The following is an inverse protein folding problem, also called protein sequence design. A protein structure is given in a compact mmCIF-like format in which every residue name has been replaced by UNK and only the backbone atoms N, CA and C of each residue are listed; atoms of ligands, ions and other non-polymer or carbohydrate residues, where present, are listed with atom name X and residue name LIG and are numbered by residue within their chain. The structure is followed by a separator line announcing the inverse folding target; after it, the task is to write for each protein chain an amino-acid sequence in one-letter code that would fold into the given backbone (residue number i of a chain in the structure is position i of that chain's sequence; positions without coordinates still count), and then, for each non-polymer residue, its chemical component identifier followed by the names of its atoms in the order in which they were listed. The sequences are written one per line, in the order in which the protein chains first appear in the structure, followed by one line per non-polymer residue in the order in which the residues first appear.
data_IF_215589866508
#
_entry.id   IF_215589866508
#
_cell.length_a   1.000
_cell.length_b   1.000
_cell.length_c   1.000
_cell.angle_alpha   90.00
_cell.angle_beta   90.00
_cell.angle_gamma   90.00
#
_symmetry.space_group_name_H-M   'P 1'
#
loop_
_entity.id
_entity.type
_entity.pdbx_description
1 polymer ?
#
# COMPACT_ATOMS: atom_id res chain seq x y z
N UNK A 1 13.11 12.01 -63.12
CA UNK A 1 13.09 10.80 -62.21
C UNK A 1 13.10 11.57 -60.39
N UNK A 2 11.54 11.22 -60.12
CA UNK A 2 11.61 11.53 -58.63
C UNK A 2 12.24 10.83 -57.41
N UNK A 3 12.84 11.10 -57.05
CA UNK A 3 13.61 10.85 -55.74
C UNK A 3 12.82 10.67 -54.21
N UNK A 4 12.26 9.66 -54.68
CA UNK A 4 11.21 8.55 -53.51
C UNK A 4 12.23 8.90 -52.14
N UNK A 5 11.82 9.58 -51.20
CA UNK A 5 12.53 9.31 -50.02
C UNK A 5 11.06 8.24 -48.77
N UNK A 6 12.06 7.15 -48.82
CA UNK A 6 11.64 6.10 -47.68
C UNK A 6 12.25 6.43 -46.38
N UNK A 7 10.63 7.42 -45.63
CA UNK A 7 11.04 7.89 -44.09
C UNK A 7 10.78 6.21 -43.76
N UNK A 8 12.37 5.13 -43.03
CA UNK A 8 12.03 4.70 -42.34
C UNK A 8 11.37 5.07 -40.77
N UNK A 9 10.21 4.95 -40.71
CA UNK A 9 9.68 4.68 -39.35
C UNK A 9 10.29 3.96 -38.20
N UNK A 10 11.68 4.18 -37.73
CA UNK A 10 12.15 2.93 -36.75
C UNK A 10 11.11 2.96 -35.83
N UNK A 11 10.35 1.61 -35.51
CA UNK A 11 9.54 1.40 -34.46
C UNK A 11 10.34 0.87 -33.39
N UNK A 12 11.23 1.62 -32.95
CA UNK A 12 11.54 1.45 -31.41
C UNK A 12 10.66 1.01 -30.36
N UNK A 13 10.36 -0.47 -30.51
CA UNK A 13 9.23 -0.29 -29.22
C UNK A 13 10.10 0.15 -27.53
N UNK A 14 9.49 1.18 -27.74
CA UNK A 14 10.08 1.14 -26.27
C UNK A 14 9.92 0.34 -25.39
N UNK A 15 10.42 0.33 -24.93
CA UNK A 15 10.64 -0.54 -23.10
C UNK A 15 9.95 -0.11 -22.62
N UNK A 16 8.61 -0.89 -22.12
CA UNK A 16 8.29 -0.38 -20.76
C UNK A 16 8.76 -0.39 -19.77
N UNK A 17 8.68 0.78 -19.05
CA UNK A 17 9.40 1.21 -17.69
C UNK A 17 8.88 0.99 -16.63
N UNK A 18 9.00 0.45 -15.29
CA UNK A 18 8.23 0.29 -13.97
C UNK A 18 7.82 1.28 -13.61
N UNK A 19 6.16 1.90 -13.35
CA UNK A 19 5.76 3.20 -13.08
C UNK A 19 5.42 4.01 -14.14
N UNK A 20 5.88 3.41 -15.46
CA UNK A 20 5.06 4.26 -16.27
C UNK A 20 3.52 4.51 -16.59
N UNK A 21 2.93 5.82 -16.64
CA UNK A 21 1.64 5.85 -16.22
C UNK A 21 0.76 5.53 -17.63
N UNK A 22 -0.32 5.01 -17.57
CA UNK A 22 -0.34 3.90 -18.97
C UNK A 22 -1.79 4.92 -19.67
N UNK A 23 -2.43 5.52 -18.71
CA UNK A 23 -4.06 6.35 -18.66
C UNK A 23 -4.38 6.35 -17.23
N UNK A 24 -5.41 7.79 -17.26
CA UNK A 24 -5.99 7.78 -16.10
C UNK A 24 -7.15 8.72 -16.32
N UNK A 25 -8.12 8.64 -15.69
CA UNK A 25 -9.86 9.01 -15.51
C UNK A 25 -9.87 9.85 -14.50
N UNK A 26 -10.51 10.72 -14.48
CA UNK A 26 -10.86 11.84 -13.36
C UNK A 26 -12.43 11.10 -13.34
N UNK A 27 -12.65 11.06 -11.92
CA UNK A 27 -13.65 10.63 -11.12
C UNK A 27 -14.73 11.62 -10.25
N UNK A 28 -14.49 12.77 -10.06
CA UNK A 28 -15.37 12.80 -9.49
C UNK A 28 -14.42 14.59 -9.04
N UNK A 29 -14.94 15.65 -8.44
CA UNK A 29 -14.39 17.14 -7.95
C UNK A 29 -15.36 17.08 -6.99
N UNK A 30 -14.41 17.63 -5.57
CA UNK A 30 -15.73 18.22 -4.52
C UNK A 30 -14.86 19.38 -4.09
N UNK A 31 -15.71 20.49 -3.79
CA UNK A 31 -15.23 21.73 -3.16
C UNK A 31 -15.26 21.57 -1.65
N UNK A 32 -14.32 22.36 -1.01
CA UNK A 32 -13.98 22.72 0.50
C UNK A 32 -15.06 23.04 1.08
N UNK A 33 -16.13 23.32 0.57
CA UNK A 33 -17.72 23.57 1.14
C UNK A 33 -18.22 22.06 1.36
N UNK A 34 -18.25 21.03 0.49
CA UNK A 34 -19.15 20.36 0.23
C UNK A 34 -17.99 19.02 1.10
N UNK A 35 -17.06 19.05 1.11
CA UNK A 35 -16.09 18.15 1.90
C UNK A 35 -16.42 18.54 3.50
N UNK A 36 -16.32 19.71 3.76
CA UNK A 36 -16.54 20.03 5.26
C UNK A 36 -18.16 19.94 6.04
N UNK A 37 -19.09 20.28 4.64
CA UNK A 37 -20.29 19.33 5.20
C UNK A 37 -20.49 18.26 5.46
N UNK A 38 -19.91 17.01 4.52
CA UNK A 38 -19.85 15.40 5.33
C UNK A 38 -19.01 15.71 6.10
N UNK A 39 -18.14 15.79 6.08
CA UNK A 39 -17.33 15.69 7.53
C UNK A 39 -18.19 15.64 8.80
N UNK A 40 -19.07 17.50 8.77
CA UNK A 40 -19.84 17.67 9.74
C UNK A 40 -21.36 17.05 9.99
N UNK A 41 -21.50 16.01 9.22
CA UNK A 41 -22.41 14.71 9.24
C UNK A 41 -22.08 14.06 9.33
N UNK A 42 -20.99 13.65 9.41
CA UNK A 42 -20.31 12.49 9.84
C UNK A 42 -19.28 12.80 11.55
N UNK A 43 -19.96 13.74 12.07
CA UNK A 43 -19.93 14.14 13.87
C UNK A 43 -18.45 14.67 13.58
N UNK A 44 -17.21 14.77 12.96
CA UNK A 44 -15.95 15.58 12.86
C UNK A 44 -16.07 17.00 12.68
N UNK A 45 -15.10 17.87 13.47
CA UNK A 45 -14.77 19.08 13.16
C UNK A 45 -14.24 19.62 11.00
N UNK A 46 -14.99 20.63 10.76
CA UNK A 46 -14.58 20.77 9.77
C UNK A 46 -12.74 21.02 9.75
N UNK A 47 -12.52 20.55 8.75
CA UNK A 47 -11.00 20.35 9.20
C UNK A 47 -10.57 20.81 7.41
N UNK A 48 -10.86 20.49 6.45
CA UNK A 48 -10.52 20.80 5.21
C UNK A 48 -10.84 22.39 4.83
N UNK A 49 -9.26 22.37 4.11
CA UNK A 49 -8.39 23.50 3.39
C UNK A 49 -8.72 24.09 1.80
N UNK A 50 -8.71 22.54 1.26
CA UNK A 50 -8.90 22.69 0.16
C UNK A 50 -9.73 21.97 -0.88
N UNK A 51 -10.48 22.26 -1.96
CA UNK A 51 -11.27 21.23 -2.83
C UNK A 51 -10.34 20.41 -3.28
N UNK A 52 -10.67 19.14 -3.60
CA UNK A 52 -9.96 17.67 -4.71
C UNK A 52 -10.39 17.65 -5.44
N UNK A 53 -9.65 16.56 -6.31
CA UNK A 53 -10.17 15.90 -7.61
C UNK A 53 -9.13 14.78 -7.12
N UNK A 54 -10.30 14.28 -7.57
CA UNK A 54 -10.25 12.48 -7.62
C UNK A 54 -9.89 11.73 -9.02
N UNK A 55 -8.87 10.82 -9.07
CA UNK A 55 -8.14 10.59 -10.14
C UNK A 55 -8.16 9.00 -10.36
N UNK A 56 -8.72 7.54 -10.97
CA UNK A 56 -8.05 6.69 -10.94
C UNK A 56 -6.79 7.12 -12.30
N UNK A 57 -6.03 5.57 -11.84
CA UNK A 57 -4.87 5.78 -13.00
C UNK A 57 -4.62 4.31 -13.22
N UNK A 58 -4.17 4.03 -14.29
CA UNK A 58 -3.25 2.99 -14.51
C UNK A 58 -1.62 3.07 -14.88
N UNK A 59 -0.59 2.02 -14.47
CA UNK A 59 0.43 1.73 -14.33
C UNK A 59 1.48 0.98 -14.46
N UNK A 60 2.25 1.10 -15.20
CA UNK A 60 2.94 -0.24 -15.51
C UNK A 60 3.85 -0.72 -14.52
N UNK A 61 3.77 -2.56 -14.27
CA UNK A 61 4.74 -2.95 -12.90
C UNK A 61 5.22 -3.85 -13.65
N UNK A 62 5.74 -5.06 -12.85
CA UNK A 62 6.48 -6.34 -13.47
C UNK A 62 5.74 -7.34 -12.51
N UNK A 63 5.57 -8.16 -12.93
CA UNK A 63 5.22 -9.37 -11.94
C UNK A 63 6.42 -9.95 -11.26
N UNK A 64 6.23 -10.71 -10.39
CA UNK A 64 7.84 -11.54 -9.65
C UNK A 64 8.24 -12.33 -10.63
N UNK A 65 7.91 -12.79 -11.93
CA UNK A 65 8.74 -13.31 -12.91
C UNK A 65 9.04 -12.60 -14.02
N UNK A 66 8.80 -10.48 -13.67
CA UNK A 66 9.01 -9.47 -14.36
C UNK A 66 8.60 -9.96 -15.88
N UNK A 67 7.69 -10.33 -15.78
CA UNK A 67 6.49 -10.09 -17.09
C UNK A 67 5.95 -8.99 -16.81
N UNK A 68 5.24 -7.70 -18.05
CA UNK A 68 5.10 -6.54 -17.83
C UNK A 68 3.57 -6.70 -17.30
N UNK A 69 2.90 -5.78 -16.42
CA UNK A 69 2.17 -5.86 -15.66
C UNK A 69 1.63 -4.49 -15.45
N UNK A 70 0.06 -4.50 -15.53
CA UNK A 70 -0.75 -3.06 -15.13
C UNK A 70 -1.53 -3.06 -13.69
N UNK A 71 -0.94 -2.38 -13.25
CA UNK A 71 -1.67 -1.81 -11.67
C UNK A 71 -2.43 -0.59 -11.97
N UNK A 72 -3.63 -0.45 -10.76
CA UNK A 72 -4.17 0.72 -10.99
C UNK A 72 -4.24 1.19 -9.11
N UNK A 73 -4.69 2.27 -9.35
CA UNK A 73 -5.06 2.77 -8.18
C UNK A 73 -5.65 4.15 -8.08
N UNK A 74 -5.67 4.72 -6.62
CA UNK A 74 -6.46 6.14 -6.81
C UNK A 74 -5.99 6.95 -6.30
N UNK A 75 -5.81 8.22 -6.66
CA UNK A 75 -5.14 9.57 -6.54
C UNK A 75 -6.15 10.68 -6.13
N UNK A 76 -5.81 11.12 -4.72
CA UNK A 76 -6.43 12.48 -4.44
C UNK A 76 -5.74 13.55 -4.39
N UNK A 77 -6.03 14.68 -5.37
CA UNK A 77 -5.01 15.80 -5.37
C UNK A 77 -6.00 17.15 -4.59
N UNK A 78 -5.36 17.70 -3.79
CA UNK A 78 -5.50 19.07 -3.07
C UNK A 78 -5.67 19.95 -4.69
N UNK A 79 -6.82 20.96 -4.54
CA UNK A 79 -6.35 22.06 -5.41
C UNK A 79 -5.82 23.10 -4.62
N UNK A 80 -4.95 24.02 -5.35
CA UNK A 80 -4.50 25.03 -5.57
C UNK A 80 -3.03 25.27 -6.67
N UNK A 81 -3.49 26.77 -7.24
CA UNK A 81 -2.41 27.14 -8.12
C UNK A 81 -1.30 27.15 -7.92
N UNK A 82 -0.72 28.00 -6.57
CA UNK A 82 0.09 28.48 -5.85
C UNK A 82 1.23 27.89 -5.01
N UNK A 83 0.89 26.31 -4.52
CA UNK A 83 1.17 25.62 -3.65
C UNK A 83 1.97 24.15 -3.77
N UNK A 84 2.66 23.59 -3.23
CA UNK A 84 3.32 21.92 -3.78
C UNK A 84 3.26 21.46 -2.43
N UNK A 85 2.83 20.10 -2.34
CA UNK A 85 2.24 19.27 -1.44
C UNK A 85 3.12 18.17 -0.99
N UNK A 86 2.88 17.59 -0.29
CA UNK A 86 4.19 16.14 0.20
C UNK A 86 2.68 15.13 -0.26
N UNK A 87 3.50 14.33 -0.86
CA UNK A 87 2.79 12.98 -0.98
C UNK A 87 2.35 11.60 0.15
N UNK A 88 1.41 11.46 0.14
CA UNK A 88 1.01 10.96 1.27
C UNK A 88 0.36 9.34 0.98
N UNK A 89 0.94 8.31 1.13
CA UNK A 89 0.50 7.07 0.71
C UNK A 89 -0.44 6.23 1.60
N UNK A 90 -1.22 6.09 1.65
CA UNK A 90 -2.19 5.21 2.42
C UNK A 90 -2.22 3.51 1.84
N UNK A 91 -1.92 2.59 2.15
CA UNK A 91 -2.00 1.24 2.40
C UNK A 91 -2.83 0.89 3.08
N UNK A 92 -4.37 0.01 2.24
CA UNK A 92 -5.65 -0.10 2.46
C UNK A 92 -5.51 -1.42 3.56
N UNK A 93 -6.32 -2.21 4.46
CA UNK A 93 -6.98 -2.99 4.76
C UNK A 93 -6.88 -4.00 3.74
N UNK A 94 -7.00 -5.40 4.24
CA UNK A 94 -7.52 -6.97 3.41
C UNK A 94 -8.45 -6.26 2.84
N UNK A 95 -8.04 -6.56 1.35
CA UNK A 95 -9.51 -6.50 0.46
C UNK A 95 -9.20 -8.30 -0.32
N UNK A 96 -10.52 -8.32 -0.27
CA UNK A 96 -10.70 -9.89 -1.06
C UNK A 96 -11.70 -9.56 -2.16
N UNK A 97 -12.59 -8.65 -2.64
CA UNK A 97 -12.94 -8.53 -3.67
C UNK A 97 -12.90 -7.67 -4.17
N UNK A 98 -13.11 -7.70 -5.70
CA UNK A 98 -12.40 -7.01 -6.89
C UNK A 98 -13.04 -6.15 -7.14
N UNK A 99 -14.37 -5.73 -6.81
CA UNK A 99 -15.11 -4.60 -6.83
C UNK A 99 -14.60 -3.51 -5.54
N UNK A 100 -14.18 -4.29 -4.52
CA UNK A 100 -13.89 -2.99 -3.10
C UNK A 100 -12.54 -2.38 -3.70
N UNK A 101 -11.63 -2.38 -4.48
CA UNK A 101 -10.10 -2.14 -4.99
C UNK A 101 -10.83 -0.68 -4.88
N UNK A 102 -9.92 0.34 -4.28
CA UNK A 102 -9.72 1.32 -4.27
C UNK A 102 -9.98 2.56 -5.89
N UNK A 103 -9.32 2.14 -6.56
CA UNK A 103 -10.04 2.88 -8.13
C UNK A 103 -10.99 2.58 -8.48
N UNK A 104 -11.73 1.44 -7.83
CA UNK A 104 -13.10 1.18 -8.61
C UNK A 104 -14.14 1.72 -7.49
N UNK A 105 -13.76 1.67 -6.26
CA UNK A 105 -14.91 2.48 -5.48
C UNK A 105 -14.86 3.86 -5.59
N UNK A 106 -13.60 4.60 -5.56
CA UNK A 106 -13.00 6.04 -5.50
C UNK A 106 -13.68 5.82 -4.09
N UNK A 107 -14.21 7.77 -3.49
CA UNK A 107 -14.72 7.95 -2.51
C UNK A 107 -15.86 7.83 -2.69
N UNK A 108 -16.39 6.59 -2.20
CA UNK A 108 -17.44 6.60 -1.97
C UNK A 108 -18.00 5.79 -0.79
N UNK A 109 -19.57 5.70 -0.16
CA UNK A 109 -19.86 4.99 1.00
C UNK A 109 -19.75 3.35 1.19
N UNK A 110 -19.27 2.86 -0.45
CA UNK A 110 -18.92 1.37 -0.36
C UNK A 110 -17.86 0.49 0.25
N UNK A 111 -16.77 1.99 0.35
CA UNK A 111 -15.62 1.97 1.03
C UNK A 111 -15.25 2.64 2.02
N UNK A 112 -15.76 2.87 3.24
CA UNK A 112 -15.80 3.51 4.47
C UNK A 112 -14.32 3.75 4.54
N UNK A 113 -13.44 3.12 4.62
CA UNK A 113 -11.63 3.47 4.95
C UNK A 113 -11.27 4.19 4.03
N UNK A 114 -11.89 4.35 2.59
CA UNK A 114 -10.77 5.13 1.44
C UNK A 114 -11.82 6.24 1.80
N UNK A 115 -12.59 6.46 1.83
CA UNK A 115 -14.00 7.42 2.22
C UNK A 115 -12.84 8.51 3.33
N UNK A 116 -12.95 7.92 4.40
CA UNK A 116 -12.33 8.38 5.32
C UNK A 116 -11.02 8.77 5.06
N UNK A 117 -10.04 8.21 5.07
CA UNK A 117 -8.71 8.43 4.99
C UNK A 117 -8.61 9.66 3.62
N UNK A 118 -9.43 9.68 2.23
CA UNK A 118 -9.83 10.70 1.58
C UNK A 118 -10.06 11.87 1.45
N UNK A 119 -10.85 12.07 3.07
CA UNK A 119 -11.76 13.39 3.45
C UNK A 119 -11.17 13.83 3.91
N UNK A 120 -9.63 13.13 5.43
CA UNK A 120 -9.14 13.89 5.82
C UNK A 120 -7.73 14.18 5.26
N UNK A 121 -7.00 13.67 4.87
CA UNK A 121 -5.88 13.69 4.11
C UNK A 121 -5.57 14.85 3.08
N UNK A 122 -6.49 14.42 1.84
CA UNK A 122 -5.70 15.30 0.24
C UNK A 122 -6.74 16.56 0.65
N UNK A 123 -8.18 17.01 1.78
CA UNK A 123 -8.30 18.05 1.85
C UNK A 123 -7.45 19.06 2.84
N UNK A 124 -6.38 18.42 3.75
CA UNK A 124 -5.87 19.32 4.50
C UNK A 124 -4.41 19.12 3.72
N UNK A 125 -4.15 19.29 2.71
CA UNK A 125 -3.24 19.49 2.19
C UNK A 125 -1.81 18.51 1.65
N UNK A 126 -2.51 17.15 1.54
CA UNK A 126 -1.68 15.90 1.08
C UNK A 126 -2.22 15.55 -0.53
N UNK A 127 -1.11 15.15 -1.34
CA UNK A 127 -1.72 14.03 -2.82
C UNK A 127 -1.43 12.95 -2.45
N UNK A 128 -2.35 12.22 -2.12
CA UNK A 128 -2.98 11.38 -1.49
C UNK A 128 -3.23 10.12 -2.40
N UNK A 129 -2.40 8.98 -2.10
CA UNK A 129 -1.74 8.10 -3.28
C UNK A 129 -2.42 6.62 -2.27
N UNK A 130 -3.57 5.73 -3.12
CA UNK A 130 -3.67 4.67 -2.84
C UNK A 130 -3.52 3.27 -4.04
N UNK A 131 -2.63 2.49 -3.74
CA UNK A 131 -2.67 1.66 -4.53
C UNK A 131 -3.57 0.43 -4.80
N UNK A 132 -4.34 0.08 -5.51
CA UNK A 132 -5.42 -1.07 -5.43
C UNK A 132 -4.49 -2.05 -5.31
N UNK A 133 -3.09 -2.41 -5.08
CA UNK A 133 -2.26 -3.55 -4.70
C UNK A 133 -2.12 -4.70 -6.24
N UNK A 134 -1.29 -5.32 -6.22
CA UNK A 134 -1.43 -6.62 -7.10
C UNK A 134 -2.54 -7.35 -7.14
N UNK A 135 -2.97 -7.88 -8.18
CA UNK A 135 -4.10 -8.45 -8.78
C UNK A 135 -5.34 -7.99 -8.13
N UNK A 136 -5.82 -7.14 -6.92
CA UNK A 136 -6.71 -6.75 -6.53
C UNK A 136 -7.87 -5.93 -7.87
N UNK A 137 -8.73 -6.00 -8.21
CA UNK A 137 -9.49 -5.81 -9.31
C UNK A 137 -9.34 -5.98 -10.56
N UNK A 138 -8.39 -6.70 -10.83
CA UNK A 138 -8.50 -7.49 -12.07
C UNK A 138 -8.29 -9.50 -11.76
N UNK A 139 -10.08 -9.33 -12.41
CA UNK A 139 -10.27 -10.65 -12.28
C UNK A 139 -9.70 -12.16 -12.75
N UNK A 140 -8.14 -11.84 -13.53
CA UNK A 140 -7.84 -12.37 -14.30
C UNK A 140 -5.92 -12.98 -13.52
N UNK A 141 -5.94 -11.99 -12.24
CA UNK A 141 -5.03 -12.08 -11.45
C UNK A 141 -5.64 -12.59 -10.25
N UNK A 142 -4.53 -13.41 -8.95
CA UNK A 142 -4.72 -13.74 -7.92
C UNK A 142 -3.57 -12.46 -6.75
N UNK A 143 -4.14 -11.90 -5.50
CA UNK A 143 -3.73 -11.13 -5.21
C UNK A 143 -2.46 -11.86 -4.00
N UNK A 144 -1.18 -11.14 -3.98
CA UNK A 144 0.17 -11.97 -3.46
C UNK A 144 -0.17 -11.41 -1.82
N UNK A 145 -1.47 -11.97 -0.83
CA UNK A 145 -1.63 -11.68 0.21
C UNK A 145 -0.75 -11.38 1.02
N UNK A 146 0.28 -10.35 1.84
CA UNK A 146 1.13 -10.71 2.98
C UNK A 146 2.73 -11.42 2.54
N UNK A 147 2.81 -10.34 1.38
CA UNK A 147 4.19 -10.46 0.44
C UNK A 147 4.83 -9.27 0.46
N UNK A 148 5.94 -8.97 0.93
CA UNK A 148 6.15 -7.77 1.08
C UNK A 148 6.47 -7.34 -0.25
N UNK A 149 7.22 -7.96 -1.59
CA UNK A 149 7.70 -7.09 -2.41
C UNK A 149 6.98 -7.22 -3.81
N UNK A 150 5.53 -7.50 -3.66
CA UNK A 150 4.41 -7.05 -4.07
C UNK A 150 3.78 -5.43 -3.45
N UNK A 151 3.74 -5.67 -2.69
CA UNK A 151 3.33 -4.14 -2.02
C UNK A 151 4.47 -2.71 -2.25
N UNK A 152 5.69 -3.13 -2.09
CA UNK A 152 6.85 -2.13 -2.47
C UNK A 152 6.45 -1.75 -3.51
N UNK A 153 6.29 -3.11 -4.77
CA UNK A 153 6.34 -2.19 -5.81
C UNK A 153 4.89 -1.51 -6.10
N UNK A 154 4.42 -2.07 -6.12
CA UNK A 154 2.75 -1.49 -6.04
C UNK A 154 2.84 0.06 -5.92
N UNK A 155 3.31 0.23 -4.64
CA UNK A 155 3.02 1.88 -4.41
C UNK A 155 4.42 2.54 -4.99
N UNK A 156 5.85 1.69 -5.37
CA UNK A 156 6.89 2.60 -5.78
C UNK A 156 6.68 2.87 -6.98
N UNK A 157 5.85 2.04 -8.29
CA UNK A 157 5.79 1.75 -9.32
C UNK A 157 4.15 3.32 -9.47
N UNK A 158 3.65 3.35 -8.32
CA UNK A 158 2.48 4.23 -8.29
C UNK A 158 3.06 6.09 -7.87
N UNK A 159 3.57 5.92 -7.17
CA UNK A 159 4.26 6.99 -7.37
C UNK A 159 5.23 7.54 -8.36
N UNK A 160 5.70 6.80 -9.12
CA UNK A 160 6.29 7.40 -10.49
C UNK A 160 5.35 7.56 -11.82
N UNK A 161 3.93 7.08 -11.64
CA UNK A 161 2.89 6.97 -12.25
C UNK A 161 2.40 8.51 -11.85
N UNK A 162 2.09 8.63 -10.51
CA UNK A 162 1.44 9.61 -9.83
C UNK A 162 2.96 11.27 -10.46
N UNK A 163 3.96 10.88 -10.43
CA UNK A 163 5.23 12.41 -10.63
C UNK A 163 4.63 11.91 -12.08
N UNK A 164 4.12 11.38 -13.06
CA UNK A 164 3.98 11.27 -14.20
C UNK A 164 2.37 12.44 -14.17
N UNK A 165 1.75 11.65 -13.98
CA UNK A 165 0.69 12.48 -14.31
C UNK A 165 0.20 13.67 -13.59
N UNK A 166 1.55 14.64 -12.75
CA UNK A 166 1.13 16.01 -12.67
C UNK A 166 1.88 16.64 -13.80
N UNK A 167 2.68 16.05 -14.57
CA UNK A 167 3.15 16.72 -15.64
C UNK A 167 2.27 16.89 -17.14
N UNK A 168 0.93 15.55 -17.21
CA UNK A 168 0.27 15.92 -17.84
C UNK A 168 -1.56 16.37 -17.62
N UNK A 169 -1.61 16.53 -16.25
CA UNK A 169 -2.38 17.55 -16.01
C UNK A 169 -2.09 18.90 -15.98
N UNK A 170 -2.72 19.98 -16.81
CA UNK A 170 -2.59 21.70 -16.80
C UNK A 170 -3.69 22.35 -16.18
N UNK A 171 -3.61 23.54 -15.96
CA UNK A 171 -4.84 24.25 -15.58
C UNK A 171 -5.12 24.28 -13.96
N UNK A 172 -6.68 24.32 -13.66
CA UNK A 172 -6.71 23.98 -12.20
C UNK A 172 -6.48 22.74 -11.72
N UNK A 173 -6.63 21.32 -12.39
CA UNK A 173 -6.10 20.28 -11.71
C UNK A 173 -4.65 19.87 -11.92
N UNK A 174 -3.54 20.88 -12.64
CA UNK A 174 -1.99 20.68 -12.43
C UNK A 174 -1.66 20.86 -10.64
N UNK A 175 -0.89 20.09 -10.78
CA UNK A 175 -0.29 19.99 -8.91
C UNK A 175 0.90 19.93 -8.90
N UNK A 176 1.54 20.09 -8.02
CA UNK A 176 2.77 19.89 -7.56
C UNK A 176 2.99 19.00 -5.99
N UNK A 177 4.00 18.05 -5.99
CA UNK A 177 4.48 17.63 -5.11
C UNK A 177 5.97 18.22 -4.73
N UNK A 178 5.91 18.19 -3.32
CA UNK A 178 7.58 18.46 -2.30
C UNK A 178 8.34 17.52 -2.52
N UNK A 179 9.10 17.38 -1.70
CA UNK A 179 10.12 16.20 -1.27
C UNK A 179 9.58 15.61 -0.46
N UNK A 180 8.24 15.48 0.16
CA UNK A 180 7.80 14.95 1.50
C UNK A 180 6.84 13.66 1.02
N UNK A 181 7.49 12.16 1.89
CA UNK A 181 6.61 11.07 1.06
C UNK A 181 6.56 10.49 2.81
N UNK A 182 4.97 10.29 2.65
CA UNK A 182 4.26 9.53 4.19
C UNK A 182 4.06 8.66 3.47
N UNK A 183 4.28 7.46 4.17
CA UNK A 183 3.16 5.96 3.98
C UNK A 183 2.77 6.14 5.53
N UNK A 184 1.61 5.00 5.29
CA UNK A 184 0.47 5.09 6.66
C UNK A 184 -0.09 3.31 5.90
N UNK A 185 -0.52 2.77 6.94
CA UNK A 185 -2.07 2.01 6.87
C UNK A 185 -1.96 0.94 8.00
N UNK A 186 -2.97 0.19 7.85
CA UNK A 186 -3.77 -0.29 9.31
C UNK A 186 -3.75 -1.92 8.48
N UNK A 187 -3.40 -2.50 9.40
CA UNK A 187 -3.56 -4.01 9.40
C UNK A 187 -3.13 -4.76 8.61
N UNK A 188 -3.24 -5.35 7.15
CA UNK A 188 -2.55 -5.74 5.72
C UNK A 188 -2.05 -4.25 5.65
N UNK A 189 -2.29 -3.24 5.53
CA UNK A 189 -2.12 -2.25 5.13
C UNK A 189 -0.77 -1.52 6.23
N UNK A 190 -0.74 -2.03 7.39
CA UNK A 190 0.22 -1.58 8.14
C UNK A 190 1.69 -2.53 8.08
N UNK A 191 1.32 -4.01 7.59
CA UNK A 191 2.42 -4.58 7.28
C UNK A 191 2.85 -4.10 5.79
N UNK A 192 2.01 -3.66 4.79
CA UNK A 192 2.28 -3.07 3.26
C UNK A 192 3.21 -1.75 3.74
N UNK A 193 2.54 -0.98 4.52
CA UNK A 193 3.49 0.28 5.33
C UNK A 193 4.74 -0.11 5.45
N UNK A 194 5.16 -0.98 6.21
CA UNK A 194 6.56 -1.47 6.63
C UNK A 194 7.18 -1.62 6.12
N UNK A 195 6.92 -2.81 4.85
CA UNK A 195 7.53 -3.33 3.73
C UNK A 195 7.86 -2.66 2.63
N UNK A 196 7.52 -1.68 1.94
CA UNK A 196 7.59 -0.83 1.70
C UNK A 196 8.24 -0.17 1.89
N UNK A 197 8.48 0.87 3.30
CA UNK A 197 9.45 1.35 3.67
C UNK A 197 10.89 0.81 3.98
N UNK A 198 10.68 -0.63 4.41
CA UNK A 198 12.16 -1.64 3.98
C UNK A 198 12.54 -1.56 2.17
N UNK A 199 11.37 -1.60 1.56
CA UNK A 199 12.00 -1.74 0.34
C UNK A 199 12.53 -0.47 -0.33
N UNK A 200 11.70 0.95 0.05
CA UNK A 200 11.92 2.18 -0.45
C UNK A 200 13.81 2.23 0.32
N UNK A 201 13.67 1.96 1.27
CA UNK A 201 15.32 2.22 1.93
C UNK A 201 16.07 1.02 1.47
N UNK A 202 16.12 -0.18 0.79
CA UNK A 202 17.36 -0.91 0.69
C UNK A 202 17.65 -1.02 -0.77
N UNK A 203 16.14 -0.51 -1.70
CA UNK A 203 16.08 -0.71 -3.08
C UNK A 203 15.64 0.70 -3.95
N UNK A 204 15.32 1.96 -3.29
CA UNK A 204 14.54 2.94 -4.03
C UNK A 204 15.45 4.06 -3.29
N UNK A 205 16.15 4.20 -2.58
CA UNK A 205 17.16 5.08 -1.46
C UNK A 205 17.50 6.11 -2.76
N UNK A 206 18.33 6.07 -4.32
CA UNK A 206 17.98 6.54 -4.80
C UNK A 206 16.93 7.35 -5.80
N UNK A 207 16.10 7.36 -5.11
CA UNK A 207 15.10 7.70 -6.11
C UNK A 207 13.81 8.48 -4.99
N UNK A 208 13.95 7.62 -3.89
CA UNK A 208 12.42 8.13 -2.84
C UNK A 208 13.01 7.82 -1.47
N UNK A 209 12.91 8.89 -0.53
CA UNK A 209 13.49 9.37 0.91
C UNK A 209 11.63 9.30 1.30
N UNK A 210 11.75 8.51 2.23
CA UNK A 210 10.56 8.29 3.52
C UNK A 210 10.46 9.51 4.50
N UNK A 211 9.62 10.26 4.69
CA UNK A 211 9.93 11.59 5.72
C UNK A 211 9.71 11.28 7.08
N UNK A 212 8.46 10.05 7.08
CA UNK A 212 8.03 9.81 8.22
C UNK A 212 7.10 8.49 7.91
N UNK A 213 7.38 7.17 8.58
CA UNK A 213 6.12 5.74 8.01
C UNK A 213 5.12 5.53 9.27
N UNK A 214 4.04 4.99 9.38
CA UNK A 214 3.17 4.90 10.56
C UNK A 214 2.44 3.37 9.90
N UNK A 215 3.08 2.30 10.19
CA UNK A 215 2.62 0.70 10.33
C UNK A 215 1.51 0.68 11.56
N UNK A 216 0.14 0.56 11.21
CA UNK A 216 -0.31 0.15 12.56
C UNK A 216 -0.56 -1.07 12.44
N UNK A 217 -0.94 -1.94 13.58
CA UNK A 217 -1.91 -3.05 13.31
C UNK A 217 -1.43 -4.31 12.62
N UNK A 218 -0.17 -4.02 12.25
CA UNK A 218 -0.02 -4.97 10.93
C UNK A 218 0.99 -6.25 11.39
N UNK A 219 1.15 -7.44 10.42
CA UNK A 219 1.29 -8.67 11.46
C UNK A 219 2.98 -8.51 10.73
N UNK A 220 3.58 -7.77 11.32
CA UNK A 220 5.04 -7.87 10.96
C UNK A 220 5.86 -8.96 10.94
N UNK A 221 5.30 -10.04 12.21
CA UNK A 221 6.36 -10.93 12.79
C UNK A 221 5.99 -12.39 12.11
N UNK A 222 6.03 -12.65 10.61
CA UNK A 222 4.67 -13.40 10.21
C UNK A 222 5.47 -14.70 11.03
N UNK A 223 6.30 -15.16 11.22
CA UNK A 223 7.60 -16.73 11.37
C UNK A 223 7.28 -16.54 12.62
N UNK A 224 7.20 -16.10 13.80
CA UNK A 224 7.15 -16.06 15.02
C UNK A 224 5.61 -15.73 16.08
N UNK A 225 5.91 -14.55 16.12
CA UNK A 225 4.22 -13.75 16.63
C UNK A 225 3.17 -14.75 16.01
N UNK A 226 2.90 -14.85 15.03
CA UNK A 226 1.57 -15.35 14.14
C UNK A 226 1.63 -16.64 13.92
N UNK A 227 2.61 -17.39 13.63
CA UNK A 227 2.79 -18.98 13.70
C UNK A 227 2.16 -19.38 15.14
N UNK A 228 2.88 -18.73 16.11
CA UNK A 228 2.59 -18.57 17.74
C UNK A 228 1.02 -18.79 17.96
N UNK A 229 0.65 -17.41 17.63
CA UNK A 229 -0.69 -17.00 18.18
C UNK A 229 -1.64 -18.53 16.90
N UNK A 230 -1.54 -18.72 16.10
CA UNK A 230 -2.21 -19.61 15.10
C UNK A 230 -1.83 -21.23 15.77
N UNK A 231 -0.68 -21.22 16.21
CA UNK A 231 -0.68 -22.55 17.08
C UNK A 231 -1.31 -22.62 18.27
N UNK A 232 -1.34 -21.51 19.03
CA UNK A 232 -1.58 -21.32 20.74
C UNK A 232 -2.96 -21.36 20.54
N UNK A 233 -3.62 -20.35 19.72
CA UNK A 233 -5.61 -20.40 19.82
C UNK A 233 -6.03 -21.17 18.74
N UNK A 234 -7.07 -22.19 19.20
CA UNK A 234 -7.33 -22.96 18.15
C UNK A 234 -8.64 -22.16 17.65
N UNK A 235 -9.49 -21.06 18.02
CA UNK A 235 -10.70 -20.18 17.46
C UNK A 235 -9.80 -18.68 17.09
N UNK A 236 -10.34 -18.68 16.04
CA UNK A 236 -9.86 -17.24 15.32
C UNK A 236 -10.90 -16.70 14.64
N UNK A 237 -10.97 -14.93 14.67
CA UNK A 237 -12.08 -14.36 14.37
C UNK A 237 -12.49 -14.45 13.03
N UNK A 238 -11.49 -14.22 12.46
CA UNK A 238 -11.45 -14.26 10.86
C UNK A 238 -10.43 -15.81 9.99
N UNK A 239 -11.32 -16.71 10.65
CA UNK A 239 -10.73 -17.87 9.77
C UNK A 239 -9.70 -18.05 8.61
N UNK A 240 -10.60 -17.29 7.48
CA UNK A 240 -10.03 -16.99 6.08
C UNK A 240 -8.80 -16.42 5.76
N UNK A 241 -8.38 -15.55 6.76
CA UNK A 241 -7.23 -15.14 6.64
C UNK A 241 -6.18 -15.90 6.59
N UNK A 242 -6.20 -16.93 7.48
CA UNK A 242 -5.11 -17.92 6.90
C UNK A 242 -4.71 -18.89 5.74
N UNK A 243 -5.95 -19.45 5.34
CA UNK A 243 -5.95 -19.92 4.08
C UNK A 243 -5.69 -18.99 2.59
N UNK A 244 -5.99 -17.50 3.11
CA UNK A 244 -5.69 -16.38 2.27
C UNK A 244 -4.13 -16.38 2.27
N UNK A 245 -3.71 -15.98 3.52
CA UNK A 245 -2.27 -16.36 3.39
C UNK A 245 -1.22 -17.42 2.69
N UNK A 246 -1.60 -18.76 2.97
CA UNK A 246 -1.50 -20.05 2.49
C UNK A 246 -1.28 -20.22 0.66
N UNK A 247 -2.40 -19.67 0.59
CA UNK A 247 -3.07 -20.16 -1.48
C UNK A 247 -1.92 -19.26 -1.68
N UNK A 248 -2.10 -17.95 -1.19
CA UNK A 248 -1.12 -16.48 -1.95
C UNK A 248 0.20 -16.88 -2.23
N UNK A 249 0.59 -17.69 -0.60
CA UNK A 249 2.14 -17.66 -0.78
C UNK A 249 2.81 -19.17 -1.47
N UNK A 250 1.50 -20.05 -1.51
CA UNK A 250 1.72 -21.63 -2.93
C UNK A 250 1.90 -20.57 -4.21
N UNK A 251 0.56 -19.90 -4.60
CA UNK A 251 0.86 -19.26 -6.11
C UNK A 251 2.11 -18.44 -6.20
N UNK A 252 2.56 -17.60 -5.11
CA UNK A 252 3.44 -17.03 -5.33
C UNK A 252 5.18 -17.68 -5.52
N UNK A 253 5.55 -18.38 -4.94
CA UNK A 253 6.39 -19.04 -4.81
C UNK A 253 6.59 -20.50 -5.37
N UNK A 254 5.48 -21.18 -5.75
CA UNK A 254 5.61 -22.21 -6.56
C UNK A 254 4.41 -22.54 -7.67
N UNK A 255 4.30 -20.88 -8.05
CA UNK A 255 3.49 -21.14 -9.36
C UNK A 255 1.80 -21.19 -9.75
N UNK A 256 0.92 -21.15 -10.66
CA UNK A 256 -0.34 -20.93 -10.68
C UNK A 256 -0.53 -22.22 -11.11
N UNK A 257 0.31 -23.22 -11.33
CA UNK A 257 -0.14 -24.99 -11.30
C UNK A 257 0.28 -25.62 -10.05
N UNK A 258 0.40 -25.54 -8.98
CA UNK A 258 0.76 -26.16 -8.19
C UNK A 258 -0.55 -26.77 -7.66
N UNK A 259 -0.30 -28.06 -7.36
CA UNK A 259 -1.25 -28.98 -6.74
C UNK A 259 -1.44 -28.83 -5.14
N UNK A 260 -2.41 -28.47 -4.86
CA UNK A 260 -3.06 -27.80 -3.88
C UNK A 260 -2.92 -29.10 -3.15
N UNK A 261 -3.85 -30.37 -3.56
CA UNK A 261 -3.92 -31.71 -2.48
C UNK A 261 -2.02 -32.39 -2.43
N UNK A 262 -1.55 -31.93 -2.57
CA UNK A 262 0.24 -31.69 -1.29
C UNK A 262 -0.09 -30.93 -0.09
N UNK A 263 -0.93 -30.49 -0.24
CA UNK A 263 -1.12 -29.52 1.27
C UNK A 263 -2.37 -29.28 2.27
N UNK A 264 -3.75 -29.51 1.04
CA UNK A 264 -4.54 -29.59 1.85
C UNK A 264 -5.62 -30.49 2.12
N UNK A 265 -6.38 -30.96 2.87
CA UNK A 265 -7.45 -32.04 2.68
C UNK A 265 -8.45 -31.79 1.81
N UNK A 266 -8.90 -32.65 0.99
CA UNK A 266 -9.42 -33.04 -0.23
C UNK A 266 -10.56 -31.80 -0.91
N UNK A 267 -11.76 -31.53 0.09
CA UNK A 267 -12.62 -30.34 0.10
C UNK A 267 -12.02 -29.13 -0.18
N UNK A 268 -11.30 -29.15 0.35
CA UNK A 268 -9.86 -27.26 0.39
C UNK A 268 -9.25 -27.25 -0.23
N UNK A 269 -8.38 -28.06 -1.00
CA UNK A 269 -7.61 -28.38 -2.00
C UNK A 269 -8.18 -27.64 -3.49
N UNK A 270 -10.14 -28.67 -3.55
CA UNK A 270 -10.81 -28.08 -4.52
C UNK A 270 -11.42 -26.89 -4.70
N UNK A 271 -11.72 -26.50 -3.47
CA UNK A 271 -12.32 -25.14 -3.52
C UNK A 271 -11.57 -23.90 -3.03
N UNK A 272 -10.29 -24.21 -2.48
CA UNK A 272 -9.89 -22.74 -2.16
C UNK A 272 -9.38 -22.19 -3.35
N UNK A 273 -8.82 -22.89 -4.32
CA UNK A 273 -8.48 -21.70 -5.44
C UNK A 273 -9.42 -21.16 -6.24
N UNK A 274 -11.01 -21.60 -5.90
CA UNK A 274 -12.31 -20.44 -6.27
C UNK A 274 -12.46 -19.49 -5.33
N UNK A 275 -12.30 -19.56 -3.88
CA UNK A 275 -12.97 -18.61 -2.75
C UNK A 275 -12.25 -17.19 -2.86
N UNK A 276 -10.74 -17.65 -3.49
CA UNK A 276 -9.66 -16.36 -3.85
C UNK A 276 -9.54 -15.66 -5.10
N UNK A 277 -10.46 -16.08 -5.83
CA UNK A 277 -10.94 -15.29 -7.45
C UNK A 277 -11.65 -13.89 -7.17
N UNK A 278 -11.65 -12.90 -6.68
CA UNK A 278 -11.79 -11.93 -6.46
C UNK A 278 -13.65 -11.68 -6.38
N UNK A 279 -14.27 -12.67 -6.49
CA UNK A 279 -15.96 -12.45 -6.37
C UNK A 279 -16.71 -12.77 -4.87
N UNK A 280 -15.67 -13.32 -4.44
CA UNK A 280 -16.12 -13.94 -2.58
C UNK A 280 -15.75 -13.40 -1.82
N UNK A 281 -16.70 -12.23 -0.72
CA UNK A 281 -16.58 -12.02 0.42
C UNK A 281 -15.92 -12.71 1.59
N UNK A 282 -14.97 -11.57 2.16
CA UNK A 282 -14.45 -12.57 3.71
C UNK A 282 -15.54 -13.09 4.23
N UNK A 283 -16.38 -12.93 4.25
CA UNK A 283 -17.91 -13.49 5.55
C UNK A 283 -18.44 -14.88 4.85
N UNK A 284 -18.50 -14.88 3.39
CA UNK A 284 -19.00 -15.81 2.49
C UNK A 284 -18.05 -16.99 2.76
N UNK A 285 -16.68 -16.79 2.38
CA UNK A 285 -15.33 -17.65 2.96
C UNK A 285 -15.80 -18.01 4.24
N UNK A 286 -15.62 -16.96 5.24
CA UNK A 286 -15.84 -17.72 6.82
C UNK A 286 -17.13 -18.79 7.04
N UNK A 287 -18.01 -18.00 6.28
CA UNK A 287 -19.14 -19.38 6.90
C UNK A 287 -18.73 -20.67 6.41
N UNK A 288 -17.73 -21.08 5.81
CA UNK A 288 -17.55 -22.40 5.51
C UNK A 288 -16.33 -22.45 5.94
N UNK A 289 -15.36 -21.65 6.42
CA UNK A 289 -14.34 -22.08 7.33
C UNK A 289 -14.51 -23.31 8.48
N UNK A 290 -13.33 -24.02 9.04
CA UNK A 290 -14.04 -24.18 10.59
C UNK A 290 -13.33 -23.36 11.32
N UNK A 291 -13.64 -23.84 12.99
CA UNK A 291 -13.47 -22.71 13.93
C UNK A 291 -11.83 -22.44 13.80
N UNK A 292 -11.21 -23.79 13.81
CA UNK A 292 -9.30 -23.78 13.79
C UNK A 292 -8.90 -23.53 12.36
N UNK A 293 -8.65 -22.59 11.41
CA UNK A 293 -8.08 -22.33 10.35
C UNK A 293 -7.20 -23.16 10.31
N UNK A 294 -6.76 -23.89 11.07
CA UNK A 294 -5.19 -24.87 10.24
C UNK A 294 -6.14 -26.29 10.03
N UNK A 295 -7.33 -26.70 10.41
CA UNK A 295 -7.96 -28.07 10.00
C UNK A 295 -8.10 -27.98 8.66
N UNK A 296 -7.97 -27.24 7.72
CA UNK A 296 -7.66 -27.50 6.22
C UNK A 296 -6.53 -28.02 5.65
N UNK A 297 -5.88 -28.09 6.75
CA UNK A 297 -4.45 -28.85 6.16
C UNK A 297 -4.37 -29.79 6.64
N UNK A 298 -3.64 -31.34 5.83
CA UNK A 298 -3.37 -32.39 5.98
C UNK A 298 -2.66 -32.83 7.51
N UNK A 299 -3.00 -33.83 7.45
CA UNK A 299 -2.26 -33.97 9.31
C UNK A 299 -0.83 -34.25 9.06
N UNK A 300 -0.26 -34.15 8.20
CA UNK A 300 1.32 -34.78 7.98
C UNK A 300 1.98 -33.38 7.68
N UNK A 301 1.31 -32.03 6.81
CA UNK A 301 1.57 -31.27 6.73
C UNK A 301 1.28 -29.78 8.07
N UNK A 302 0.73 -30.52 8.62
CA UNK A 302 0.21 -29.55 9.69
C UNK A 302 1.58 -30.06 11.24
N UNK A 303 1.08 -31.31 11.03
CA UNK A 303 2.95 -32.07 11.56
C UNK A 303 3.86 -31.21 11.48
N UNK A 304 4.05 -31.29 10.49
CA UNK A 304 5.57 -30.73 9.79
C UNK A 304 5.75 -29.14 10.01
N UNK A 305 4.47 -28.40 9.48
CA UNK A 305 4.13 -26.94 9.94
C UNK A 305 4.80 -26.67 11.39
N UNK A 306 3.96 -27.41 12.51
CA UNK A 306 4.13 -27.15 13.41
C UNK A 306 5.75 -27.70 14.37
N UNK A 307 6.59 -28.55 13.89
CA UNK A 307 7.81 -28.62 14.14
C UNK A 307 9.29 -28.64 13.30
N UNK A 308 8.77 -28.40 12.13
CA UNK A 308 9.78 -28.57 11.18
C UNK A 308 9.97 -26.95 10.32
N UNK A 309 10.80 -26.18 11.13
CA UNK A 309 11.28 -24.92 10.57
C UNK A 309 11.70 -25.05 8.99
N UNK A 310 12.43 -26.16 8.64
CA UNK A 310 12.43 -25.72 7.04
C UNK A 310 10.95 -25.98 6.15
N UNK A 311 9.99 -26.44 6.64
CA UNK A 311 8.85 -26.70 5.87
C UNK A 311 8.31 -25.39 5.65
N UNK A 312 7.96 -25.48 3.87
CA UNK A 312 7.30 -24.65 3.06
C UNK A 312 7.00 -23.59 3.58
N UNK A 313 5.72 -23.59 4.43
CA UNK A 313 4.85 -22.65 4.55
C UNK A 313 5.71 -21.49 5.62
N UNK A 314 6.69 -22.60 6.58
CA UNK A 314 7.44 -21.67 7.89
C UNK A 314 8.59 -20.81 7.01
N UNK A 315 9.37 -21.50 5.74
CA UNK A 315 10.03 -20.52 5.01
C UNK A 315 9.81 -19.18 4.46
N UNK A 316 8.52 -19.89 4.07
CA UNK A 316 7.82 -18.77 3.00
C UNK A 316 7.28 -17.37 3.90
N UNK A 317 6.44 -17.81 5.14
CA UNK A 317 6.83 -16.87 6.10
C UNK A 317 8.29 -15.89 7.20
N UNK A 318 9.28 -16.47 7.00
CA UNK A 318 9.98 -16.16 7.67
C UNK A 318 10.51 -15.12 6.30
N UNK A 319 10.66 -15.29 5.18
CA UNK A 319 11.05 -14.76 4.39
C UNK A 319 10.50 -13.27 3.96
N UNK A 320 9.19 -13.37 4.38
CA UNK A 320 8.03 -11.50 4.51
C UNK A 320 7.75 -11.55 6.04
N UNK A 321 8.52 -11.73 6.83
CA UNK A 321 8.93 -11.29 8.50
C UNK A 321 9.78 -10.19 7.82
N UNK A 322 8.89 -8.95 8.70
CA UNK A 322 9.94 -7.56 8.22
C UNK A 322 11.10 -7.21 9.48
N UNK A 323 11.60 -8.23 10.18
CA UNK A 323 12.27 -7.55 11.07
C UNK A 323 13.91 -7.74 10.88
N UNK A 324 14.54 -7.88 9.99
CA UNK A 324 15.83 -8.24 9.81
C UNK A 324 16.76 -7.14 8.74
N UNK A 325 16.10 -5.77 9.63
CA UNK A 325 16.50 -4.72 8.83
C UNK A 325 16.54 -3.31 10.07
N UNK A 326 17.23 -2.45 9.70
CA UNK A 326 17.09 -1.17 11.13
C UNK A 326 16.27 0.07 9.99
N UNK A 327 14.89 0.77 10.64
CA UNK A 327 14.78 1.99 10.17
C UNK A 327 15.39 2.86 10.18
N UNK A 328 15.65 3.80 8.99
CA UNK A 328 16.26 5.30 9.27
C UNK A 328 15.50 6.33 9.52
N UNK A 329 14.66 6.03 8.83
CA UNK A 329 12.71 7.23 8.96
C UNK A 329 12.27 7.00 10.27
N UNK A 330 11.69 8.12 10.33
CA UNK A 330 10.95 7.96 12.11
C UNK A 330 9.74 7.06 11.60
N UNK A 331 9.82 5.93 12.67
CA UNK A 331 8.60 4.88 12.69
C UNK A 331 8.16 5.04 13.63
N UNK A 332 6.17 5.00 13.61
CA UNK A 332 5.37 5.14 14.34
C UNK A 332 4.28 4.02 14.36
N UNK A 333 4.50 3.30 15.33
CA UNK A 333 3.49 2.01 15.38
C UNK A 333 2.72 2.06 16.49
N UNK A 334 1.61 1.55 15.95
CA UNK A 334 0.26 2.00 16.93
C UNK A 334 -0.32 0.96 16.74
N UNK A 335 -0.93 0.15 17.89
CA UNK A 335 -1.92 -1.20 17.84
C UNK A 335 -2.73 -1.00 19.55
N UNK A 336 -4.02 -1.54 19.27
CA UNK A 336 -5.01 -2.11 20.24
C UNK A 336 -4.71 -3.18 21.05
N UNK A 337 -4.40 -3.16 22.20
CA UNK A 337 -3.99 -4.45 23.22
C UNK A 337 -5.02 -5.19 23.04
N UNK A 338 -6.25 -5.30 22.53
CA UNK A 338 -7.45 -6.20 22.55
C UNK A 338 -7.44 -6.44 21.33
N UNK A 339 -6.54 -6.45 20.23
CA UNK A 339 -6.90 -6.93 19.25
C UNK A 339 -7.10 -8.19 19.16
N UNK A 340 -7.90 -9.01 17.95
CA UNK A 340 -8.48 -10.02 18.15
C UNK A 340 -8.22 -11.12 16.74
N UNK A 341 -7.46 -10.08 15.78
CA UNK A 341 -7.25 -10.56 14.53
C UNK A 341 -5.55 -10.66 14.35
N UNK A 342 -4.90 -9.42 14.81
CA UNK A 342 -3.29 -9.08 14.89
C UNK A 342 -2.68 -8.79 16.18
N UNK A 343 -2.28 -9.86 17.10
CA UNK A 343 -1.68 -9.98 18.40
C UNK A 343 -0.70 -8.61 18.21
N UNK A 344 -0.82 -7.72 19.26
CA UNK A 344 -0.20 -6.60 19.47
C UNK A 344 1.04 -7.07 19.49
N UNK A 345 1.83 -7.81 20.03
CA UNK A 345 3.21 -8.34 20.37
C UNK A 345 3.42 -8.33 18.92
N UNK A 346 2.93 -8.53 17.42
CA UNK A 346 3.32 -8.10 16.54
C UNK A 346 4.50 -6.74 16.18
N UNK A 347 3.57 -5.43 16.92
CA UNK A 347 4.54 -4.53 17.23
C UNK A 347 5.27 -4.20 17.96
N UNK A 348 4.75 -4.72 19.14
CA UNK A 348 6.08 -4.81 20.19
C UNK A 348 7.03 -5.45 19.77
N UNK A 349 7.37 -6.58 19.46
CA UNK A 349 8.13 -6.80 18.96
C UNK A 349 9.06 -6.73 17.59
N UNK A 350 8.44 -6.66 17.02
CA UNK A 350 9.04 -5.10 15.30
C UNK A 350 9.80 -4.24 16.70
N UNK A 351 8.95 -3.15 17.52
CA UNK A 351 9.82 -1.99 17.74
C UNK A 351 11.07 -2.36 18.76
N UNK A 352 10.66 -3.80 19.55
CA UNK A 352 11.90 -4.39 20.13
C UNK A 352 13.25 -4.32 19.48
N UNK A 353 12.93 -5.19 18.46
CA UNK A 353 14.31 -5.76 17.12
C UNK A 353 14.74 -4.68 16.94
N UNK A 354 13.67 -3.75 16.69
CA UNK A 354 14.80 -2.47 15.67
C UNK A 354 15.65 -1.45 16.72
N UNK A 355 14.80 -1.03 17.86
CA UNK A 355 15.93 -0.58 18.94
C UNK A 355 16.56 -1.23 19.34
N UNK A 356 16.32 -2.50 19.67
CA UNK A 356 17.60 -3.21 20.11
C UNK A 356 19.10 -3.65 18.82
N UNK A 357 18.50 -3.19 17.35
CA UNK A 357 19.68 -3.59 16.19
C UNK A 357 19.66 -1.96 16.15
N UNK A 358 19.25 -0.79 17.10
CA UNK A 358 20.08 0.38 16.61
C UNK A 358 19.40 1.42 16.04
N UNK A 359 17.91 1.19 15.91
CA UNK A 359 16.90 2.62 15.55
C UNK A 359 16.80 3.55 16.49
N UNK A 360 16.81 4.57 16.10
CA UNK A 360 17.02 6.16 17.06
C UNK A 360 15.82 6.59 16.85
N UNK A 361 14.81 6.25 15.84
CA UNK A 361 13.76 6.89 15.94
C UNK A 361 12.57 6.25 15.43
N UNK A 362 12.11 4.92 16.25
CA UNK A 362 11.46 4.31 16.52
C UNK A 362 10.17 4.22 17.54
N UNK A 363 8.79 4.84 17.56
CA UNK A 363 8.00 4.62 18.84
C UNK A 363 6.95 3.55 18.67
N UNK A 364 6.13 3.32 19.43
CA UNK A 364 5.38 2.29 19.73
C UNK A 364 4.22 2.82 21.13
N UNK A 365 3.08 3.33 20.05
CA UNK A 365 1.68 3.70 21.07
C UNK A 365 0.80 2.28 21.36
N UNK A 366 0.32 1.68 22.45
CA UNK A 366 -0.30 0.74 22.67
C UNK A 366 -1.59 0.91 23.09
N UNK A 367 -2.73 0.72 22.41
CA UNK A 367 -3.96 1.65 22.71
C UNK A 367 -4.68 -0.08 23.94
N UNK A 368 -5.63 0.71 25.14
CA UNK A 368 -5.96 -0.29 25.87
C UNK A 368 -6.79 -1.20 25.76
N UNK A 369 -7.14 -2.24 25.95
CA UNK A 369 -7.97 -3.44 25.42
C UNK A 369 -9.66 -2.88 25.47
N UNK A 370 -9.58 -1.78 27.04
CA UNK A 370 -11.13 -1.44 26.43
C UNK A 370 -11.81 -0.73 25.45
N UNK A 371 -10.72 -0.36 24.78
CA UNK A 371 -11.22 0.31 23.13
C UNK A 371 -11.67 -0.86 22.03
N UNK A 372 -11.73 -2.20 21.83
CA UNK A 372 -12.03 -3.32 21.59
C UNK A 372 -11.17 -3.93 20.59
N UNK A 373 -11.54 -4.81 19.57
CA UNK A 373 -10.91 -5.78 18.92
C UNK A 373 -10.18 -4.90 17.57
N UNK A 374 -9.46 -5.80 16.66
CA UNK A 374 -9.35 -4.82 15.20
C UNK A 374 -9.73 -4.05 14.87
N UNK A 375 -11.34 -4.39 14.55
CA UNK A 375 -11.48 -2.90 13.97
C UNK A 375 -12.22 -1.78 14.67
N UNK A 376 -12.13 -1.88 16.03
CA UNK A 376 -13.30 -0.92 16.82
C UNK A 376 -11.88 0.11 17.08
N UNK A 377 -10.42 -0.14 16.91
CA UNK A 377 -9.51 0.76 17.58
C UNK A 377 -8.46 1.04 16.32
N UNK A 378 -9.48 0.74 15.25
CA UNK A 378 -8.86 1.27 13.76
C UNK A 378 -8.59 2.69 13.55
N UNK A 379 -9.51 3.26 13.71
CA UNK A 379 -9.69 4.87 13.56
C UNK A 379 -9.05 5.85 14.57
N UNK A 380 -9.03 5.62 15.92
CA UNK A 380 -8.19 5.64 16.73
C UNK A 380 -6.76 5.28 16.66
N UNK A 381 -6.31 4.68 15.88
CA UNK A 381 -4.68 4.27 15.33
C UNK A 381 -4.29 5.50 14.33
N UNK A 382 -5.58 5.60 13.24
CA UNK A 382 -5.43 6.38 12.42
C UNK A 382 -5.50 7.92 12.46
N UNK A 383 -6.36 8.35 13.49
CA UNK A 383 -6.02 9.67 13.99
C UNK A 383 -5.22 10.07 14.65
N UNK A 384 -4.87 9.16 15.85
CA UNK A 384 -3.18 9.68 16.14
C UNK A 384 -1.97 9.49 15.58
N UNK A 385 -1.91 8.77 14.42
CA UNK A 385 -0.81 8.68 13.26
C UNK A 385 -0.98 9.65 12.66
N UNK A 386 -1.80 10.28 12.47
CA UNK A 386 -2.76 11.94 11.55
C UNK A 386 -2.20 12.72 12.36
N UNK A 387 -2.20 12.76 13.76
CA UNK A 387 -1.84 14.00 14.23
C UNK A 387 -0.66 14.15 14.02
N UNK A 388 0.15 12.94 14.04
CA UNK A 388 1.80 13.03 14.18
C UNK A 388 1.93 13.67 12.44
N UNK A 389 1.46 13.03 11.85
CA UNK A 389 1.50 13.51 10.17
C UNK A 389 1.83 15.22 10.02
N UNK A 390 0.46 15.89 10.48
CA UNK A 390 0.63 16.96 10.58
C UNK A 390 1.67 17.98 11.28
N UNK A 391 2.07 17.57 12.01
CA UNK A 391 3.63 18.31 12.76
C UNK A 391 4.63 17.85 11.96
N UNK A 392 4.81 16.98 10.69
CA UNK A 392 5.80 17.11 10.08
C UNK A 392 5.29 18.01 8.24
N UNK A 393 4.16 17.81 7.97
CA UNK A 393 3.74 18.77 7.31
C UNK A 393 4.41 19.51 7.18
N UNK A 394 4.45 20.10 5.18
CA UNK A 394 5.41 21.03 4.87
C UNK A 394 4.58 21.70 3.71
N UNK A 395 4.16 22.37 3.62
CA UNK A 395 3.29 23.05 1.75
C UNK A 395 4.29 24.52 1.61
N UNK A 396 4.76 24.16 0.35
CA UNK A 396 5.84 25.30 -0.01
C UNK A 396 5.26 25.36 -1.46
N UNK A 397 5.52 27.05 -1.62
CA UNK A 397 5.46 27.45 -2.68
C UNK A 397 5.59 26.74 -4.25
N UNK A 398 4.92 26.77 -5.09
CA UNK A 398 5.09 26.22 -6.76
C UNK A 398 6.44 26.69 -6.77
N UNK A 399 7.39 26.09 -7.23
CA UNK A 399 8.44 26.57 -8.03
C UNK A 399 9.75 25.94 -7.29
N UNK A 400 9.45 26.10 -5.46
CA UNK A 400 10.25 26.26 -4.77
C UNK A 400 11.32 24.64 -4.25
N UNK A 401 12.30 24.43 -4.96
CA UNK A 401 12.94 22.90 -5.28
C UNK A 401 14.15 22.60 -4.45
N UNK A 402 14.28 23.17 -4.13
CA UNK A 402 15.41 23.13 -2.27
C UNK A 402 14.55 23.55 -1.26
N UNK A 403 12.94 23.27 -1.18
CA UNK A 403 11.88 23.22 0.15
C UNK A 403 12.63 24.27 0.91
N UNK A 404 13.41 25.14 0.66
CA UNK A 404 13.64 26.38 1.59
C UNK A 404 12.71 26.97 1.70
N UNK A 405 11.42 27.20 1.09
CA UNK A 405 9.72 27.68 1.50
C UNK A 405 9.91 29.66 0.58
N UNK A 406 10.80 29.51 -0.01
CA UNK A 406 11.28 30.91 -1.29
C UNK A 406 11.69 30.33 -2.75
N UNK A 407 11.13 30.59 -3.61
CA UNK A 407 10.92 30.50 -5.11
C UNK A 407 12.45 31.27 -5.61
N UNK A 408 13.33 30.94 -5.94
CA UNK A 408 14.88 31.66 -6.30
C UNK A 408 15.70 31.18 -7.27
N UNK A 409 16.36 31.56 -7.46
CA UNK A 409 17.38 31.53 -9.11
C UNK A 409 18.44 29.63 -8.47
N UNK A 410 18.00 29.54 -6.96
CA UNK A 410 18.77 27.85 -6.74
C UNK A 410 17.45 27.00 -7.29
N UNK A 411 16.04 27.11 -6.91
CA UNK A 411 15.44 26.41 -7.60
C UNK A 411 15.33 26.37 -9.52
N UNK A 412 15.73 27.35 -10.01
CA UNK A 412 16.10 27.56 -11.35
C UNK A 412 17.20 27.00 -11.75
N UNK A 413 18.09 26.70 -11.16
CA UNK A 413 19.26 25.74 -11.16
C UNK A 413 18.71 24.24 -11.28
N UNK A 414 18.24 24.04 -9.89
CA UNK A 414 17.81 22.71 -9.97
C UNK A 414 16.37 21.95 -10.94
N UNK A 415 15.90 22.90 -11.27
CA UNK A 415 15.15 22.34 -12.41
C UNK A 415 15.83 22.53 -13.68
N UNK A 416 16.75 23.12 -13.68
CA UNK A 416 17.48 23.34 -15.01
C UNK A 416 18.04 21.96 -15.20
N UNK A 417 18.71 21.23 -14.27
CA UNK A 417 19.76 20.17 -13.81
C UNK A 417 18.56 18.52 -13.68
N UNK A 418 17.37 18.72 -13.84
CA UNK A 418 16.36 17.49 -13.97
C UNK A 418 15.60 17.65 -14.91
N UNK A 419 15.88 18.83 -15.66
CA UNK A 419 15.17 18.50 -17.50
C UNK A 419 16.64 17.75 -18.00
N UNK A 420 16.01 16.89 -18.57
CA UNK A 420 17.03 15.84 -19.68
C UNK A 420 17.89 16.66 -20.75
N UNK A 421 18.12 16.94 -20.84
CA UNK A 421 19.33 17.47 -21.82
C UNK A 421 19.45 16.63 -23.09
N UNK A 422 18.54 16.33 -24.08
CA UNK A 422 18.38 15.58 -25.09
C UNK A 422 19.16 16.26 -26.41
N UNK A 423 20.98 16.28 -26.40
CA UNK A 423 21.35 16.62 -26.97
C UNK A 423 21.21 16.40 -28.13
N UNK A 424 20.63 16.29 -29.80
CA UNK A 424 20.19 15.77 -30.62
C UNK A 424 19.62 17.04 -31.11
N UNK A 425 20.36 17.69 -32.08
CA UNK A 425 20.31 18.71 -33.64
C UNK A 425 20.59 20.38 -33.29
N UNK A 426 21.95 20.39 -32.91
CA UNK A 426 22.35 20.97 -33.92
C UNK A 426 23.73 20.87 -34.43
N UNK A 427 23.37 20.36 -36.14
CA UNK A 427 24.35 20.44 -36.66
C UNK A 427 23.92 20.58 -38.16
#
# INVERSE_FOLDING_TARGET
LPIMFFFMILSGSLKSEPGQLIDYTHQSTMTQDDINLILWFAGFDPVADYGISVYDIHYESHSEYGTVDTLAGLVIIPHSPTEAFPIFTYQHGTVILDSQAPSITGISADNVEILFISLITAPSGFITVIPDYTGIGDPDKYHPYIIANPHTKALVNMIRGVKQLSIELEGNDGFQFNDQLFLAGYSDGGYATLASQKGIQIDYSDELSVTASFPMAGPYDLSGTMVDYFLSEPEYTQPYYVPYVLTSHLWYYQGLDVDFAEYFEPFWADTLPSLFDGTHSGSEINELMPENPLDILLDDVLEEFENDEDHFFRQSLEENTLLDWVPESPTYFYHGMGDDIVPYENAQVAYNTFVDNGATDVSLELFPEELGGHSDVAVTCLLAGYTVILDYQKISPKGDMDSDGLVSLIDLALLSESIPVSYTHLR
#
